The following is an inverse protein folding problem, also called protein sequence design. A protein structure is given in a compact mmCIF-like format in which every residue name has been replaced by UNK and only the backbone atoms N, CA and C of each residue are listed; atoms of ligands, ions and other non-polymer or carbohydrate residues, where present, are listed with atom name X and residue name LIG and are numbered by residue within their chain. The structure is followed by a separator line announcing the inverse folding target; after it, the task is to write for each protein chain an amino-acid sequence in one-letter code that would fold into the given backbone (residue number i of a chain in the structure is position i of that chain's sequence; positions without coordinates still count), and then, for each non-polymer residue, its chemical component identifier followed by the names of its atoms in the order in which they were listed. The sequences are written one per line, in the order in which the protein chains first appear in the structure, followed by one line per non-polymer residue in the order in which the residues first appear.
data_IF_820678411848
#
_entry.id   IF_820678411848
#
_cell.length_a   1.000
_cell.length_b   1.000
_cell.length_c   1.000
_cell.angle_alpha   90.00
_cell.angle_beta   90.00
_cell.angle_gamma   90.00
#
_symmetry.space_group_name_H-M   'P 1'
#
loop_
_entity.id
_entity.type
_entity.pdbx_description
1 polymer ?
#
# COMPACT_ATOMS: atom_id res chain seq x y z
N UNK A 1 56.41 -25.32 7.96
CA UNK A 1 55.59 -24.41 8.39
C UNK A 1 54.31 -24.22 7.94
N UNK A 2 53.53 -23.80 8.09
CA UNK A 2 52.10 -22.90 7.83
C UNK A 2 51.78 -23.09 6.05
N UNK A 3 50.82 -23.41 5.78
CA UNK A 3 50.32 -23.14 4.21
C UNK A 3 48.35 -22.77 5.60
N UNK A 4 48.01 -21.44 5.11
CA UNK A 4 46.71 -21.00 5.62
C UNK A 4 45.59 -21.11 4.79
N UNK A 5 44.63 -21.58 5.31
CA UNK A 5 43.35 -22.08 4.48
C UNK A 5 42.64 -20.78 4.72
N UNK A 6 42.68 -20.08 3.71
CA UNK A 6 41.76 -19.00 3.03
C UNK A 6 40.35 -19.13 2.99
N UNK A 7 39.64 -19.00 4.33
CA UNK A 7 38.26 -18.82 4.24
C UNK A 7 37.76 -17.61 4.09
N UNK A 8 36.80 -18.00 2.27
CA UNK A 8 35.95 -16.85 1.55
C UNK A 8 34.86 -16.58 2.98
N UNK A 9 34.51 -15.46 3.47
CA UNK A 9 33.08 -15.46 3.82
C UNK A 9 32.72 -14.64 3.03
N UNK A 10 31.38 -15.34 1.80
CA UNK A 10 30.45 -14.59 1.09
C UNK A 10 29.66 -14.16 1.59
N UNK A 11 29.48 -12.69 2.48
CA UNK A 11 28.63 -12.06 3.09
C UNK A 11 27.79 -11.57 2.19
N UNK A 12 26.33 -12.99 1.60
CA UNK A 12 25.30 -12.46 0.80
C UNK A 12 24.44 -11.31 1.83
N UNK A 13 24.61 -10.17 1.33
CA UNK A 13 23.63 -9.25 1.51
C UNK A 13 22.10 -9.28 0.87
N UNK A 14 21.35 -10.22 1.49
CA UNK A 14 19.67 -10.15 0.64
C UNK A 14 19.11 -9.03 0.78
N UNK A 15 18.91 -7.89 0.26
CA UNK A 15 18.39 -6.74 0.36
C UNK A 15 17.20 -7.52 0.37
N UNK A 16 16.37 -7.19 1.80
CA UNK A 16 15.31 -7.37 2.39
C UNK A 16 14.23 -6.51 1.38
N UNK A 17 13.64 -6.90 0.02
CA UNK A 17 12.67 -6.25 -0.41
C UNK A 17 11.72 -6.73 0.11
N UNK A 18 10.74 -6.12 0.65
CA UNK A 18 9.21 -6.05 1.61
C UNK A 18 8.15 -6.96 0.68
N UNK A 19 8.03 -8.34 0.98
CA UNK A 19 7.22 -8.84 -0.13
C UNK A 19 5.85 -8.40 -0.28
N UNK A 20 5.07 -8.19 -1.39
CA UNK A 20 4.17 -8.03 -1.90
C UNK A 20 2.87 -8.68 -1.04
N UNK A 21 1.97 -8.51 -0.18
CA UNK A 21 1.45 -9.78 0.72
C UNK A 21 0.46 -10.00 -0.03
N UNK A 22 -0.27 -9.73 -1.33
CA UNK A 22 -1.32 -9.77 -2.05
C UNK A 22 -0.99 -10.32 -3.37
N UNK A 23 -1.05 -10.90 -4.28
CA UNK A 23 -1.03 -11.39 -5.91
C UNK A 23 -1.56 -9.92 -6.75
N UNK A 24 -1.48 -10.10 -7.97
CA UNK A 24 -1.76 -9.08 -8.88
C UNK A 24 -3.09 -10.07 -9.24
N UNK A 25 -3.90 -8.45 -9.55
CA UNK A 25 -5.88 -8.72 -9.65
C UNK A 25 -6.76 -8.14 -8.80
N UNK A 26 -8.06 -8.49 -9.60
CA UNK A 26 -9.12 -7.83 -8.72
C UNK A 26 -10.01 -8.36 -7.46
N UNK A 27 -9.63 -7.22 -6.59
CA UNK A 27 -10.21 -7.25 -5.65
C UNK A 27 -11.23 -6.59 -4.69
N UNK A 28 -12.65 -6.84 -4.04
CA UNK A 28 -13.31 -5.76 -3.01
C UNK A 28 -12.76 -5.71 -1.90
N UNK A 29 -12.02 -3.77 -1.87
CA UNK A 29 -12.07 -3.53 -0.72
C UNK A 29 -13.12 -3.03 0.39
N UNK A 30 -12.99 -2.85 1.43
CA UNK A 30 -14.07 -2.33 2.36
C UNK A 30 -13.14 -0.80 2.02
N UNK A 31 -14.25 0.16 2.44
CA UNK A 31 -13.89 1.48 2.54
C UNK A 31 -13.99 1.92 4.16
N UNK A 32 -12.71 2.33 4.57
CA UNK A 32 -13.44 2.93 6.03
C UNK A 32 -13.01 4.33 6.38
N UNK A 33 -12.96 4.70 7.40
CA UNK A 33 -12.63 6.54 7.49
C UNK A 33 -11.80 6.24 8.68
N UNK A 34 -10.71 6.80 8.44
CA UNK A 34 -9.97 6.79 9.19
C UNK A 34 -10.21 8.09 10.66
N UNK A 35 -11.04 8.77 10.50
CA UNK A 35 -11.74 9.00 12.07
C UNK A 35 -12.48 8.80 12.83
N UNK A 36 -12.94 7.97 11.91
CA UNK A 36 -13.96 6.71 12.83
C UNK A 36 -13.62 5.15 12.59
N UNK A 37 -12.86 4.62 12.75
CA UNK A 37 -11.88 2.96 12.37
C UNK A 37 -12.66 2.17 12.78
N UNK A 38 -13.77 2.39 13.80
CA UNK A 38 -14.51 0.84 14.38
C UNK A 38 -16.28 1.19 13.70
N UNK A 39 -16.51 2.07 13.01
CA UNK A 39 -17.38 2.19 12.27
C UNK A 39 -17.36 1.90 10.97
N UNK A 40 -17.63 0.91 10.79
CA UNK A 40 -18.12 0.10 9.21
C UNK A 40 -18.78 0.78 8.30
N UNK A 41 -18.77 1.33 6.81
CA UNK A 41 -19.13 2.04 5.93
C UNK A 41 -19.92 0.36 5.22
N UNK A 42 -20.80 0.95 4.47
CA UNK A 42 -20.84 0.00 3.54
C UNK A 42 -20.67 -0.15 1.72
N UNK A 43 -19.45 0.73 1.85
CA UNK A 43 -18.82 1.19 0.81
C UNK A 43 -18.28 0.24 0.52
N UNK A 44 -17.56 -0.51 -0.97
CA UNK A 44 -16.77 -1.50 -1.19
C UNK A 44 -16.39 -0.69 -2.83
N UNK A 45 -14.83 -0.90 -2.89
CA UNK A 45 -14.18 -0.11 -3.50
C UNK A 45 -13.54 -1.54 -4.47
N UNK A 46 -13.30 -1.53 -5.93
CA UNK A 46 -13.10 -2.74 -7.14
C UNK A 46 -11.35 -2.13 -6.55
N UNK A 47 -10.32 -2.41 -6.20
CA UNK A 47 -9.35 -2.83 -6.63
C UNK A 47 -8.53 -3.65 -7.31
N UNK A 48 -7.83 -2.75 -8.24
CA UNK A 48 -7.02 -3.71 -8.84
C UNK A 48 -5.34 -3.46 -8.86
N UNK A 49 -4.61 -4.58 -8.41
CA UNK A 49 -3.50 -4.69 -8.49
C UNK A 49 -2.82 -5.44 -9.59
N UNK A 50 -1.87 -3.99 -10.10
CA UNK A 50 -1.14 -4.94 -11.04
C UNK A 50 0.21 -4.31 -11.15
N UNK A 51 1.17 -4.82 -9.79
CA UNK A 51 2.02 -4.42 -9.18
C UNK A 51 3.50 -3.63 -10.17
N UNK A 52 3.94 -3.07 -10.23
CA UNK A 52 3.46 -1.58 -8.62
C UNK A 52 2.40 -0.88 -9.09
N UNK A 53 1.25 -0.85 -10.19
CA UNK A 53 0.47 -0.10 -10.30
C UNK A 53 -1.28 -0.47 -9.51
N UNK A 54 -1.95 0.55 -8.79
CA UNK A 54 -2.94 0.01 -8.45
C UNK A 54 -4.35 1.26 -8.68
N UNK A 55 -5.16 0.68 -8.53
CA UNK A 55 -6.03 1.43 -9.33
C UNK A 55 -7.42 0.73 -8.42
N UNK A 56 -7.89 2.03 -7.72
CA UNK A 56 -9.41 2.36 -6.70
C UNK A 56 -10.30 2.78 -7.38
N UNK A 57 -10.94 1.50 -7.72
CA UNK A 57 -12.60 1.95 -8.41
C UNK A 57 -13.89 1.67 -7.72
N UNK A 58 -14.77 3.13 -7.64
CA UNK A 58 -16.10 2.50 -7.25
C UNK A 58 -16.83 2.16 -8.31
N UNK A 59 -17.74 1.04 -7.87
CA UNK A 59 -18.50 0.69 -9.11
C UNK A 59 -19.74 1.65 -9.02
N UNK A 60 -20.58 1.70 -7.80
CA UNK A 60 -21.22 2.42 -7.66
C UNK A 60 -22.02 3.53 -6.95
N UNK A 61 -22.09 4.99 -7.80
CA UNK A 61 -22.52 5.68 -7.33
C UNK A 61 -23.09 6.08 -6.10
N UNK A 62 -22.52 6.57 -5.14
CA UNK A 62 -23.32 6.81 -3.91
C UNK A 62 -22.99 8.56 -3.49
N UNK A 63 -23.91 8.99 -2.45
CA UNK A 63 -23.87 10.23 -2.00
C UNK A 63 -22.41 10.73 -1.91
N UNK A 64 -21.30 10.58 -1.36
CA UNK A 64 -20.19 10.36 -1.08
C UNK A 64 -19.23 10.44 -2.19
N UNK A 65 -19.34 9.15 -3.06
CA UNK A 65 -18.61 8.85 -4.04
C UNK A 65 -18.96 8.80 -5.30
N UNK A 66 -18.20 9.51 -6.42
CA UNK A 66 -18.66 9.04 -7.58
C UNK A 66 -18.46 7.66 -8.38
N UNK A 67 -19.04 7.60 -9.38
CA UNK A 67 -18.60 6.04 -10.09
C UNK A 67 -17.27 6.61 -11.05
N UNK A 68 -16.90 5.27 -10.81
CA UNK A 68 -15.17 5.58 -11.52
C UNK A 68 -14.09 5.46 -10.88
N UNK A 69 -13.06 6.00 -11.07
CA UNK A 69 -11.52 5.95 -10.95
C UNK A 69 -11.93 6.68 -9.57
N UNK A 70 -11.60 6.22 -8.07
CA UNK A 70 -11.47 6.84 -7.37
C UNK A 70 -9.93 7.60 -6.86
N UNK A 71 -9.34 7.02 -7.12
CA UNK A 71 -7.33 7.00 -6.89
C UNK A 71 -6.78 5.57 -7.79
N UNK A 72 -5.79 6.14 -8.48
CA UNK A 72 -4.55 5.65 -9.59
C UNK A 72 -3.61 6.07 -8.95
N UNK A 73 -2.70 5.15 -8.74
CA UNK A 73 -1.06 5.59 -8.36
C UNK A 73 -0.26 3.80 -8.28
N UNK A 74 0.78 4.37 -7.53
CA UNK A 74 2.26 3.18 -7.44
C UNK A 74 1.74 2.38 -5.64
N UNK A 75 1.88 1.38 -5.39
CA UNK A 75 2.31 0.32 -4.28
C UNK A 75 3.57 0.70 -4.23
N UNK A 76 3.49 0.91 -3.01
CA UNK A 76 4.87 1.28 -2.32
C UNK A 76 4.58 1.13 -0.50
N UNK A 77 5.73 0.20 0.00
CA UNK A 77 5.83 0.19 1.39
C UNK A 77 6.64 1.21 2.21
N UNK A 78 5.82 1.71 2.81
CA UNK A 78 6.51 3.24 3.18
C UNK A 78 7.22 2.85 4.84
N UNK A 79 8.99 2.15 4.92
CA UNK A 79 9.33 1.88 6.11
C UNK A 79 8.66 2.58 6.87
N UNK A 80 8.99 3.88 7.04
CA UNK A 80 8.53 4.79 8.54
C UNK A 80 7.07 4.55 8.99
N UNK A 81 6.60 4.24 8.67
CA UNK A 81 4.98 4.07 8.66
C UNK A 81 4.65 2.15 9.22
N UNK A 82 5.16 1.69 8.55
CA UNK A 82 5.22 0.27 7.86
C UNK A 82 3.91 -0.15 7.32
N UNK A 83 3.53 0.45 6.32
CA UNK A 83 2.07 0.70 5.59
C UNK A 83 2.21 0.63 4.40
N UNK A 84 1.62 -0.01 3.75
CA UNK A 84 1.55 0.21 2.12
C UNK A 84 0.54 1.67 1.77
N UNK A 85 1.28 2.20 0.95
CA UNK A 85 1.13 3.29 0.58
C UNK A 85 0.92 3.17 -1.33
N UNK A 86 -0.37 4.05 -1.60
CA UNK A 86 -0.43 4.94 -2.76
C UNK A 86 0.37 6.30 -2.88
N UNK A 87 1.38 5.91 -3.95
CA UNK A 87 2.32 6.89 -3.87
C UNK A 87 2.16 7.39 -5.68
N UNK A 88 2.22 8.84 -5.81
CA UNK A 88 1.92 9.64 -6.82
C UNK A 88 3.93 10.63 -7.46
N UNK A 89 4.34 10.49 -6.49
CA UNK A 89 5.38 11.02 -6.39
C UNK A 89 7.06 10.44 -5.70
N UNK A 90 8.19 10.47 -6.17
CA UNK A 90 8.89 9.76 -5.21
C UNK A 90 8.74 10.62 -3.56
N UNK A 91 8.22 11.93 -3.68
CA UNK A 91 8.24 12.76 -2.89
C UNK A 91 7.78 11.79 -1.31
N UNK A 92 6.21 11.08 -1.73
CA UNK A 92 5.12 10.41 -1.06
C UNK A 92 6.26 9.26 -0.64
N UNK A 93 7.14 8.73 -0.49
CA UNK A 93 8.01 7.80 -0.44
C UNK A 93 8.58 7.95 0.88
N UNK A 94 8.84 8.96 0.90
CA UNK A 94 9.45 9.82 2.34
C UNK A 94 8.52 10.96 3.11
N UNK A 95 7.46 10.87 3.20
CA UNK A 95 6.01 11.56 3.22
C UNK A 95 6.16 10.94 5.42
N UNK A 96 6.61 12.44 5.74
CA UNK A 96 6.62 12.61 7.36
C UNK A 96 5.72 11.88 8.01
N UNK A 97 4.29 11.82 7.46
CA UNK A 97 3.21 11.60 8.03
C UNK A 97 2.35 10.49 6.86
N UNK A 98 1.24 9.83 6.68
CA UNK A 98 0.78 8.74 5.72
C UNK A 98 -0.74 8.51 6.40
N UNK A 99 -1.56 8.43 5.36
CA UNK A 99 -3.06 8.18 5.70
C UNK A 99 -4.21 9.17 5.48
N UNK A 100 -5.28 8.64 5.87
CA UNK A 100 -6.69 9.27 5.21
C UNK A 100 -6.67 11.02 5.46
N UNK A 101 -6.17 11.38 6.94
CA UNK A 101 -6.79 12.53 7.19
C UNK A 101 -5.56 13.85 7.54
N UNK A 102 -4.29 12.90 6.49
CA UNK A 102 -3.23 13.90 6.62
C UNK A 102 -2.79 14.25 5.01
N UNK A 103 -2.26 15.52 4.89
CA UNK A 103 -1.80 15.75 3.18
C UNK A 103 -0.57 14.54 3.09
N UNK A 104 -0.31 13.46 3.65
CA UNK A 104 0.42 12.48 3.65
C UNK A 104 -0.31 11.27 2.17
N UNK A 105 0.56 10.59 1.65
CA UNK A 105 -0.26 9.60 0.54
C UNK A 105 -1.39 8.40 0.99
N UNK A 106 -2.40 8.24 0.55
CA UNK A 106 -3.48 7.38 0.86
C UNK A 106 -2.43 5.98 1.40
N UNK A 107 -3.60 5.31 2.58
CA UNK A 107 -2.53 4.04 3.28
C UNK A 107 -3.56 2.97 2.39
N UNK A 108 -3.22 1.96 2.11
CA UNK A 108 -3.91 0.65 1.81
C UNK A 108 -3.78 -0.75 2.80
N UNK A 109 -4.73 -1.33 3.02
CA UNK A 109 -4.45 -2.64 3.89
C UNK A 109 -4.75 -3.33 3.36
N UNK A 110 -3.51 -4.06 2.20
CA UNK A 110 -3.25 -4.88 1.45
C UNK A 110 -3.80 -6.40 2.22
N UNK A 111 -4.09 -6.75 3.80
CA UNK A 111 -3.70 -8.18 3.76
C UNK A 111 -5.66 -8.32 4.73
N UNK A 112 -6.02 -7.34 5.14
CA UNK A 112 -7.06 -6.83 5.52
C UNK A 112 -8.16 -6.61 4.25
N UNK A 113 -7.66 -5.89 3.17
CA UNK A 113 -8.68 -5.51 1.83
C UNK A 113 -9.01 -3.76 2.79
N UNK A 114 -8.53 -3.24 3.05
CA UNK A 114 -9.60 -2.06 3.32
C UNK A 114 -8.37 -0.74 2.39
N UNK A 115 -9.44 0.24 2.07
CA UNK A 115 -8.74 1.62 1.69
C UNK A 115 -9.40 2.43 2.88
N UNK A 116 -7.97 3.38 3.06
CA UNK A 116 -9.02 4.33 4.04
C UNK A 116 -8.57 5.33 3.24
N UNK A 117 -9.42 6.89 4.26
CA UNK A 117 -10.18 8.28 3.77
C UNK A 117 -10.03 8.71 4.91
N UNK A 118 -9.76 10.29 4.83
CA UNK A 118 -10.79 10.87 5.64
C UNK A 118 -12.03 10.84 4.76
#
# INVERSE_FOLDING_TARGET
MKSYYLLSLFFLCIGCTVQLPISNGTYLFQHKFAEHPNTNSDIRFEVIIDNPKIFVRNNEESKIWPKGIIEEGELFFHEASQRWIIIHSDKDKNAPEVGGCTDGPTVVDLINKIYWTC
#
